data_IF_841691666184
#
_entry.id   IF_841691666184
#
_cell.length_a   1.000
_cell.length_b   1.000
_cell.length_c   1.000
_cell.angle_alpha   90.00
_cell.angle_beta   90.00
_cell.angle_gamma   90.00
#
_symmetry.space_group_name_H-M   'P 1'
#
loop_
_entity.id
_entity.type
_entity.pdbx_description
1 polymer ?
#
# COMPACT_ATOMS: atom_id res chain seq x y z
N UNK A 1 0.55 -0.77 -3.60
CA UNK A 1 1.53 0.07 -4.85
C UNK A 1 1.54 1.77 -4.81
N UNK A 2 2.38 2.02 -3.82
CA UNK A 2 2.14 3.30 -3.00
C UNK A 2 2.84 4.31 -4.24
N UNK A 3 1.94 4.98 -5.15
CA UNK A 3 1.64 5.88 -5.91
C UNK A 3 2.97 7.30 -5.24
N UNK A 4 3.91 7.03 -6.09
CA UNK A 4 4.82 8.33 -5.89
C UNK A 4 4.48 9.64 -5.70
N UNK A 5 5.43 10.53 -4.82
CA UNK A 5 5.03 11.90 -4.57
C UNK A 5 4.86 12.97 -6.04
N UNK A 6 5.65 12.85 -6.66
CA UNK A 6 6.46 12.92 -7.69
C UNK A 6 5.28 12.84 -9.24
N UNK A 7 5.05 10.99 -8.82
CA UNK A 7 3.93 10.96 -9.92
C UNK A 7 2.80 11.59 -9.67
N UNK A 8 1.83 11.65 -8.71
CA UNK A 8 0.70 12.17 -8.30
C UNK A 8 0.73 14.10 -8.62
N UNK A 9 1.85 14.90 -8.74
CA UNK A 9 1.75 15.71 -9.06
C UNK A 9 1.96 16.02 -10.32
N UNK A 10 3.24 14.98 -11.47
CA UNK A 10 2.92 15.52 -12.54
C UNK A 10 1.70 14.90 -13.26
N UNK A 11 0.77 13.64 -12.71
CA UNK A 11 -0.70 13.08 -13.15
C UNK A 11 -1.66 14.64 -12.66
N UNK A 12 -1.54 15.31 -12.02
CA UNK A 12 -2.37 16.43 -11.57
C UNK A 12 -1.66 17.80 -12.64
N UNK A 13 -1.02 17.82 -13.10
CA UNK A 13 -0.08 18.95 -13.92
C UNK A 13 -0.53 18.65 -15.14
N UNK A 14 -0.78 17.31 -15.65
CA UNK A 14 -1.08 16.47 -17.27
C UNK A 14 -2.13 16.87 -17.25
N UNK A 15 -3.39 16.49 -15.86
CA UNK A 15 -4.50 16.48 -16.56
C UNK A 15 -5.38 18.26 -16.60
N UNK A 16 -4.28 18.74 -15.58
CA UNK A 16 -4.75 20.50 -15.40
C UNK A 16 -4.54 20.79 -17.06
N UNK A 17 -3.17 20.77 -17.24
CA UNK A 17 -2.54 21.15 -18.36
C UNK A 17 -3.75 20.50 -19.35
N UNK A 18 -4.04 19.56 -19.80
CA UNK A 18 -4.60 18.73 -20.85
C UNK A 18 -6.03 19.34 -20.91
N UNK A 19 -6.95 19.84 -19.65
CA UNK A 19 -8.03 20.83 -19.60
C UNK A 19 -8.15 22.16 -20.30
N UNK A 20 -6.44 22.89 -19.54
CA UNK A 20 -6.31 24.00 -19.99
C UNK A 20 -6.01 24.30 -21.83
N UNK A 21 -5.68 23.41 -22.19
CA UNK A 21 -5.76 23.56 -23.84
C UNK A 21 -6.84 23.22 -24.29
N UNK A 22 -7.55 22.12 -23.82
CA UNK A 22 -8.67 21.86 -24.84
C UNK A 22 -9.44 22.91 -24.56
N UNK A 23 -9.69 23.61 -23.29
CA UNK A 23 -10.52 24.86 -23.55
C UNK A 23 -9.81 25.89 -24.25
N UNK A 24 -8.75 26.19 -24.25
CA UNK A 24 -7.92 27.38 -25.20
C UNK A 24 -8.59 27.00 -26.70
N UNK A 25 -8.30 25.98 -26.95
CA UNK A 25 -8.67 25.34 -28.36
C UNK A 25 -10.36 25.40 -28.80
N UNK A 26 -10.73 25.22 -27.72
CA UNK A 26 -12.50 25.49 -28.43
C UNK A 26 -12.92 26.75 -27.92
N UNK A 27 -12.41 27.93 -27.32
CA UNK A 27 -12.51 29.11 -27.36
C UNK A 27 -12.31 29.80 -28.60
N UNK A 28 -10.70 29.29 -29.27
CA UNK A 28 -10.20 29.75 -30.33
C UNK A 28 -11.42 29.30 -31.37
N UNK A 29 -11.67 28.19 -31.92
CA UNK A 29 -12.36 27.57 -32.77
C UNK A 29 -13.78 27.99 -32.89
N UNK A 30 -14.34 27.97 -31.30
CA UNK A 30 -16.03 27.95 -31.51
C UNK A 30 -16.44 29.60 -31.12
N UNK A 31 -16.30 30.66 -30.99
CA UNK A 31 -16.48 31.93 -30.71
C UNK A 31 -15.94 32.74 -31.30
N UNK A 32 -15.05 32.30 -32.56
CA UNK A 32 -15.03 33.04 -34.48
C UNK A 32 -16.86 32.67 -34.99
N UNK A 33 -17.02 30.89 -34.76
CA UNK A 33 -18.14 30.77 -35.14
C UNK A 33 -19.15 31.21 -35.03
N UNK A 34 -19.26 32.14 -33.24
CA UNK A 34 -20.78 32.59 -33.11
C UNK A 34 -20.71 33.69 -33.01
N UNK A 35 -19.41 34.44 -33.90
CA UNK A 35 -19.34 35.78 -34.47
C UNK A 35 -18.83 36.76 -33.48
N UNK A 36 -18.38 36.53 -32.25
CA UNK A 36 -17.88 37.26 -31.16
C UNK A 36 -16.15 37.20 -31.21
N UNK A 37 -15.48 38.12 -31.65
CA UNK A 37 -14.30 38.62 -31.81
C UNK A 37 -13.64 38.89 -30.55
N UNK A 38 -13.19 37.74 -29.84
CA UNK A 38 -12.63 38.37 -28.62
C UNK A 38 -11.16 38.67 -28.25
N UNK A 39 -10.76 39.45 -27.87
CA UNK A 39 -9.59 40.44 -27.94
C UNK A 39 -8.48 39.33 -26.72
N UNK A 40 -7.05 39.44 -27.06
CA UNK A 40 -6.05 38.50 -26.58
C UNK A 40 -6.35 38.92 -25.32
N UNK A 41 -6.23 40.24 -24.20
CA UNK A 41 -6.66 40.08 -23.14
C UNK A 41 -7.80 39.10 -22.44
N UNK A 42 -8.78 39.36 -23.41
CA UNK A 42 -10.09 38.46 -22.64
C UNK A 42 -10.06 36.99 -23.10
N UNK A 43 -9.02 36.75 -24.03
CA UNK A 43 -8.61 35.24 -23.58
C UNK A 43 -7.68 35.02 -22.73
N UNK A 44 -7.04 35.70 -22.21
CA UNK A 44 -6.08 35.30 -20.74
C UNK A 44 -6.83 35.90 -20.10
N UNK A 45 -7.96 36.17 -19.84
CA UNK A 45 -8.66 36.57 -18.50
C UNK A 45 -9.49 35.19 -18.49
N UNK A 46 -10.10 34.71 -19.89
CA UNK A 46 -10.82 33.46 -19.74
C UNK A 46 -9.97 32.47 -19.19
N UNK A 47 -8.70 31.97 -19.83
CA UNK A 47 -7.85 30.83 -19.53
C UNK A 47 -7.44 31.25 -18.01
N UNK A 48 -7.42 32.31 -17.05
CA UNK A 48 -6.74 32.94 -15.93
C UNK A 48 -8.53 31.84 -15.00
N UNK A 49 -9.38 32.48 -15.23
CA UNK A 49 -10.71 32.09 -14.77
C UNK A 49 -11.12 30.44 -15.23
N UNK A 50 -10.78 29.84 -16.07
CA UNK A 50 -10.90 28.27 -16.42
C UNK A 50 -9.98 27.47 -15.26
N UNK A 51 -8.31 28.04 -15.24
CA UNK A 51 -7.28 27.52 -14.39
C UNK A 51 -7.95 27.61 -13.31
N UNK A 52 -8.32 28.37 -12.42
CA UNK A 52 -9.35 28.83 -10.97
C UNK A 52 -10.43 27.82 -10.93
N UNK A 53 -11.44 27.45 -11.56
CA UNK A 53 -12.27 26.60 -12.01
C UNK A 53 -11.89 25.11 -11.72
N UNK A 54 -10.81 24.72 -12.34
CA UNK A 54 -10.35 23.54 -12.77
C UNK A 54 -9.36 23.14 -11.50
N UNK A 55 -8.82 24.12 -10.97
CA UNK A 55 -8.37 23.74 -9.49
C UNK A 55 -9.33 23.50 -8.80
N UNK A 56 -9.82 24.28 -8.67
CA UNK A 56 -11.98 24.23 -7.43
C UNK A 56 -12.12 23.49 -7.59
N UNK A 57 -12.72 22.67 -8.80
CA UNK A 57 -13.15 21.45 -9.00
C UNK A 57 -12.67 20.40 -8.87
N UNK A 58 -11.05 19.95 -9.04
CA UNK A 58 -10.32 19.25 -9.09
C UNK A 58 -9.90 19.03 -6.93
N UNK A 59 -9.73 20.10 -6.48
CA UNK A 59 -10.04 20.40 -4.77
C UNK A 59 -11.38 19.26 -4.55
N UNK A 60 -12.57 20.08 -4.59
CA UNK A 60 -13.75 19.78 -4.37
C UNK A 60 -14.11 18.34 -4.74
N UNK A 61 -13.92 17.90 -5.91
CA UNK A 61 -13.74 16.69 -6.10
C UNK A 61 -13.31 15.73 -5.44
N UNK A 62 -12.00 15.73 -4.92
CA UNK A 62 -10.96 15.08 -4.14
C UNK A 62 -11.50 14.91 -2.58
N UNK A 63 -12.21 15.81 -2.19
CA UNK A 63 -12.69 16.67 -0.88
C UNK A 63 -14.31 15.37 -0.95
N UNK A 64 -14.65 15.51 -1.91
CA UNK A 64 -16.28 14.76 -1.63
C UNK A 64 -16.04 13.37 -1.84
N UNK A 65 -14.86 12.92 -2.49
CA UNK A 65 -14.76 11.36 -2.85
C UNK A 65 -13.95 10.89 -1.52
N UNK A 66 -13.32 11.69 -0.67
CA UNK A 66 -12.70 11.65 0.73
C UNK A 66 -13.91 11.46 1.77
N UNK A 67 -14.66 12.77 1.22
CA UNK A 67 -16.22 12.40 1.99
C UNK A 67 -17.20 11.43 1.92
N UNK A 68 -16.84 11.14 0.92
CA UNK A 68 -17.92 9.42 0.52
C UNK A 68 -17.09 8.31 0.71
N UNK A 69 -16.14 8.15 1.11
CA UNK A 69 -15.62 6.97 1.52
C UNK A 69 -15.05 5.86 0.38
N UNK A 70 -14.74 6.88 -0.68
CA UNK A 70 -14.38 6.07 -2.30
C UNK A 70 -12.93 5.35 -2.09
N UNK A 71 -12.65 5.45 -0.96
CA UNK A 71 -10.83 4.50 -0.22
C UNK A 71 -11.44 4.79 1.16
N UNK A 72 -11.32 2.83 1.17
CA UNK A 72 -11.14 2.94 2.58
C UNK A 72 -9.79 2.52 2.75
N UNK A 73 -9.31 3.64 3.78
CA UNK A 73 -7.91 3.73 4.30
C UNK A 73 -7.52 2.75 4.38
N UNK A 74 -5.79 2.07 4.59
CA UNK A 74 -5.64 0.98 5.23
C UNK A 74 -5.99 1.00 6.07
N UNK A 75 -6.48 -0.15 7.48
CA UNK A 75 -6.20 0.57 8.83
C UNK A 75 -5.17 0.54 9.31
N UNK A 76 -5.18 0.80 10.94
CA UNK A 76 -3.86 0.81 11.20
C UNK A 76 -3.45 -0.10 11.71
N UNK A 77 -4.24 -1.14 11.83
CA UNK A 77 -3.60 -2.56 12.24
C UNK A 77 -2.32 -3.11 10.73
N UNK A 78 -3.22 -2.69 9.32
CA UNK A 78 -2.12 -3.32 8.28
C UNK A 78 -1.51 -1.95 8.16
N UNK A 79 -1.27 -1.31 8.52
CA UNK A 79 -0.08 -0.67 8.23
C UNK A 79 0.94 -0.59 9.29
N UNK A 80 0.85 -1.19 10.17
CA UNK A 80 1.39 -1.68 11.27
C UNK A 80 2.40 -3.52 10.68
N UNK A 81 1.54 -3.76 10.59
CA UNK A 81 2.49 -4.99 9.97
C UNK A 81 3.88 -5.00 8.88
N UNK A 82 2.85 -3.61 7.85
CA UNK A 82 3.56 -3.24 6.40
C UNK A 82 4.83 -2.67 7.31
N UNK A 83 4.60 -1.84 8.43
CA UNK A 83 5.61 -0.91 9.29
C UNK A 83 6.81 -2.27 10.12
N UNK A 84 6.07 -3.54 10.59
CA UNK A 84 7.32 -4.42 11.30
C UNK A 84 7.80 -5.29 10.37
N UNK A 85 7.08 -5.25 8.75
CA UNK A 85 7.98 -6.49 7.92
C UNK A 85 8.88 -5.55 7.13
N UNK A 86 8.99 -3.97 7.05
CA UNK A 86 9.63 -3.34 6.54
C UNK A 86 10.98 -2.95 7.71
N UNK A 87 10.87 -2.85 8.86
CA UNK A 87 11.56 -3.24 10.15
C UNK A 87 12.64 -4.41 9.87
N UNK A 88 12.06 -5.46 9.78
CA UNK A 88 12.73 -6.40 9.93
C UNK A 88 13.83 -6.25 8.25
N UNK A 89 13.16 -6.41 7.34
CA UNK A 89 14.43 -5.43 5.97
C UNK A 89 15.07 -4.92 6.50
N UNK A 90 15.15 -3.67 7.20
CA UNK A 90 15.82 -2.46 7.95
C UNK A 90 16.89 -2.93 8.53
N UNK A 91 16.41 -3.30 9.57
CA UNK A 91 17.30 -3.54 10.98
C UNK A 91 17.76 -5.27 11.21
N UNK A 92 16.74 -6.11 10.52
CA UNK A 92 17.33 -7.71 10.94
C UNK A 92 18.22 -7.92 9.39
N UNK A 93 17.94 -7.43 8.51
CA UNK A 93 18.02 -7.68 7.42
C UNK A 93 17.82 -9.29 6.70
N UNK A 94 16.59 -9.32 6.93
CA UNK A 94 15.47 -10.28 6.40
C UNK A 94 15.01 -9.78 5.34
N UNK A 95 15.81 -9.56 4.23
CA UNK A 95 15.51 -9.30 2.63
C UNK A 95 14.66 -10.45 2.30
N UNK A 96 13.67 -10.13 0.82
CA UNK A 96 13.53 -11.42 0.09
C UNK A 96 14.53 -12.62 -0.36
N UNK A 97 15.37 -12.21 -0.35
CA UNK A 97 16.25 -12.69 -0.54
C UNK A 97 16.84 -13.74 0.59
N UNK A 98 17.28 -13.50 1.93
CA UNK A 98 17.44 -14.01 3.30
C UNK A 98 16.09 -15.16 2.97
N UNK A 99 14.76 -14.68 3.06
CA UNK A 99 13.44 -15.23 3.05
C UNK A 99 13.35 -16.81 1.95
N UNK A 100 14.03 -16.50 1.09
CA UNK A 100 14.12 -17.54 -0.44
C UNK A 100 14.70 -18.23 0.05
N UNK A 101 16.25 -18.77 1.39
CA UNK A 101 16.67 -19.46 1.78
C UNK A 101 15.69 -20.40 3.01
N UNK A 102 14.91 -19.98 2.82
CA UNK A 102 13.67 -20.08 4.07
C UNK A 102 12.52 -21.44 3.72
N UNK A 103 12.84 -22.73 3.82
CA UNK A 103 12.34 -23.91 3.08
C UNK A 103 10.82 -24.07 3.84
N UNK A 104 10.02 -25.17 3.22
CA UNK A 104 9.20 -26.53 4.11
C UNK A 104 7.81 -25.50 4.91
N UNK A 105 8.25 -23.75 4.77
CA UNK A 105 7.28 -23.16 5.68
C UNK A 105 7.68 -22.73 6.86
N UNK A 106 9.02 -22.10 6.69
CA UNK A 106 9.53 -22.34 8.25
C UNK A 106 9.06 -20.82 8.74
N UNK A 107 8.81 -19.70 7.67
CA UNK A 107 8.08 -18.10 7.53
C UNK A 107 6.80 -18.47 8.42
N UNK A 108 6.37 -19.30 7.26
CA UNK A 108 4.39 -19.23 8.01
C UNK A 108 4.63 -20.23 9.68
N UNK A 109 5.35 -20.92 9.88
CA UNK A 109 5.46 -21.59 11.37
C UNK A 109 6.26 -20.64 12.58
N UNK A 110 6.60 -19.93 11.91
CA UNK A 110 7.64 -18.76 12.84
C UNK A 110 6.50 -17.51 12.98
N UNK A 111 5.88 -17.39 11.78
CA UNK A 111 4.35 -16.22 12.34
C UNK A 111 3.47 -17.04 13.15
N UNK A 112 2.94 -18.39 12.66
CA UNK A 112 2.30 -18.98 13.59
C UNK A 112 2.06 -18.96 15.54
N UNK A 113 3.74 -19.36 15.47
CA UNK A 113 4.13 -19.40 16.43
C UNK A 113 3.95 -17.90 17.51
N UNK A 114 4.08 -16.68 16.62
CA UNK A 114 3.41 -15.29 17.54
C UNK A 114 1.69 -15.10 17.75
N UNK A 115 0.69 -15.96 16.33
CA UNK A 115 -0.45 -15.63 16.31
C UNK A 115 -0.93 -16.58 17.51
N UNK A 116 -0.63 -17.27 17.89
CA UNK A 116 -1.17 -18.22 19.38
C UNK A 116 -0.61 -17.67 20.42
N UNK A 117 -0.14 -17.07 20.66
CA UNK A 117 0.28 -16.38 21.84
C UNK A 117 -0.98 -15.40 22.58
N UNK A 118 -1.55 -14.83 22.07
CA UNK A 118 -2.28 -14.07 22.65
C UNK A 118 -3.61 -15.30 22.95
N UNK A 119 -4.06 -16.04 22.15
CA UNK A 119 -4.69 -17.29 22.30
C UNK A 119 -4.45 -17.97 23.64
N UNK A 120 -3.34 -18.39 24.10
CA UNK A 120 -3.08 -19.19 25.29
C UNK A 120 -2.93 -18.07 26.18
N UNK A 121 -2.57 -17.03 26.42
CA UNK A 121 -2.74 -15.49 27.43
C UNK A 121 -3.78 -15.76 27.69
N UNK A 122 -5.01 -16.08 26.91
CA UNK A 122 -6.15 -15.73 27.15
C UNK A 122 -7.36 -17.15 27.33
N UNK A 123 -6.57 -18.46 27.65
CA UNK A 123 -6.92 -19.46 27.63
C UNK A 123 -7.80 -19.68 26.73
N UNK A 124 -7.83 -19.35 25.45
CA UNK A 124 -8.50 -19.77 24.37
C UNK A 124 -8.06 -21.04 23.26
N UNK A 125 -7.08 -21.34 24.38
CA UNK A 125 -6.47 -22.66 23.74
C UNK A 125 -6.24 -23.78 24.96
N UNK A 126 -6.99 -24.91 24.91
CA UNK A 126 -6.95 -25.62 25.74
C UNK A 126 -5.55 -25.96 26.25
N UNK A 127 -4.76 -26.29 27.38
CA UNK A 127 -3.45 -26.78 27.94
C UNK A 127 -3.74 -27.95 28.39
N UNK A 128 -3.73 -28.98 27.03
CA UNK A 128 -4.12 -30.05 27.34
C UNK A 128 -3.21 -31.52 28.22
N UNK A 129 -1.97 -30.67 27.86
CA UNK A 129 -0.73 -31.34 28.55
C UNK A 129 0.36 -30.72 29.46
N UNK A 130 -0.37 -29.28 29.72
CA UNK A 130 0.03 -28.51 30.83
C UNK A 130 1.83 -27.88 30.26
N UNK A 131 2.10 -27.85 29.27
CA UNK A 131 3.24 -27.86 28.11
C UNK A 131 3.51 -27.15 26.88
N UNK A 132 2.20 -26.91 26.32
CA UNK A 132 2.25 -25.83 25.06
C UNK A 132 2.99 -24.75 25.06
N UNK A 133 3.72 -24.36 25.70
CA UNK A 133 4.47 -23.08 25.33
C UNK A 133 4.63 -22.96 24.03
N UNK A 134 4.34 -21.39 23.67
CA UNK A 134 4.25 -20.51 22.53
C UNK A 134 5.13 -20.96 21.38
N UNK A 135 6.35 -20.94 22.07
CA UNK A 135 7.49 -21.76 21.45
C UNK A 135 7.67 -23.08 20.92
N UNK A 136 6.68 -23.86 21.42
CA UNK A 136 6.60 -25.23 21.07
C UNK A 136 6.50 -25.77 19.51
N UNK A 137 6.15 -24.88 18.46
CA UNK A 137 5.90 -24.91 17.25
C UNK A 137 7.14 -23.51 16.65
N UNK A 138 7.98 -23.10 17.17
CA UNK A 138 8.88 -22.26 16.69
C UNK A 138 10.21 -23.06 16.16
N UNK A 139 10.35 -22.53 14.68
CA UNK A 139 11.60 -23.06 13.39
C UNK A 139 12.85 -23.22 13.99
N UNK A 140 13.50 -22.00 14.70
CA UNK A 140 14.54 -21.93 14.79
C UNK A 140 14.74 -21.58 16.33
N UNK A 141 15.96 -21.39 16.63
CA UNK A 141 16.67 -21.28 17.82
C UNK A 141 15.95 -20.42 19.14
N UNK A 142 15.34 -21.07 20.12
CA UNK A 142 14.93 -19.96 21.16
C UNK A 142 15.45 -18.50 21.20
N UNK A 143 16.45 -18.12 21.15
CA UNK A 143 17.38 -16.97 21.24
C UNK A 143 16.80 -15.80 20.04
N UNK A 144 15.96 -16.20 18.99
CA UNK A 144 15.64 -15.25 18.79
C UNK A 144 14.04 -15.48 18.01
N UNK A 145 13.09 -16.10 19.55
CA UNK A 145 11.82 -16.30 19.83
C UNK A 145 11.82 -14.98 20.80
N UNK A 146 11.05 -13.90 20.40
CA UNK A 146 11.68 -12.37 21.23
C UNK A 146 9.85 -11.85 21.50
N UNK A 147 8.70 -13.10 22.31
CA UNK A 147 7.41 -12.10 22.11
C UNK A 147 7.29 -11.32 23.53
N UNK A 148 6.09 -10.51 22.89
CA UNK A 148 6.15 -9.56 23.91
C UNK A 148 4.62 -9.07 24.32
N UNK A 149 3.61 -8.63 23.88
CA UNK A 149 2.43 -8.37 24.49
C UNK A 149 1.64 -8.63 22.87
N UNK A 150 0.33 -8.73 22.99
CA UNK A 150 -0.56 -9.55 22.18
C UNK A 150 -0.81 -8.94 20.73
N UNK A 151 -0.78 -7.36 20.94
CA UNK A 151 -0.87 -6.64 20.06
C UNK A 151 0.58 -6.47 18.69
N UNK A 152 1.91 -6.54 19.48
CA UNK A 152 2.93 -6.66 19.33
C UNK A 152 3.24 -7.95 18.14
N UNK A 153 2.85 -9.24 19.13
CA UNK A 153 3.32 -10.36 18.82
C UNK A 153 2.37 -10.96 17.58
N UNK A 154 0.84 -10.62 17.44
CA UNK A 154 0.37 -10.48 15.95
C UNK A 154 0.83 -9.49 14.76
N UNK A 155 1.43 -8.57 14.93
CA UNK A 155 1.66 -7.70 14.21
C UNK A 155 3.61 -8.42 13.84
N UNK A 156 4.17 -9.00 14.56
CA UNK A 156 5.19 -9.62 13.99
C UNK A 156 4.53 -10.55 13.29
N UNK A 157 3.50 -11.66 13.74
CA UNK A 157 3.10 -12.82 12.91
C UNK A 157 2.69 -12.35 11.89
N UNK A 158 2.11 -11.21 11.48
CA UNK A 158 1.72 -10.81 10.28
C UNK A 158 2.75 -10.69 9.51
N UNK A 159 3.50 -9.86 9.77
CA UNK A 159 4.86 -9.64 8.95
C UNK A 159 5.56 -10.65 8.24
N UNK A 160 5.75 -11.69 9.67
CA UNK A 160 6.46 -13.04 9.32
C UNK A 160 5.32 -14.05 7.92
N UNK A 161 4.43 -13.87 8.36
CA UNK A 161 3.20 -14.55 7.05
C UNK A 161 3.41 -13.59 5.93
N UNK A 162 3.26 -12.14 5.77
CA UNK A 162 3.84 -11.37 4.93
C UNK A 162 5.00 -11.85 3.94
N UNK A 163 5.89 -12.14 4.49
CA UNK A 163 7.06 -12.78 3.77
C UNK A 163 7.28 -13.91 3.79
N UNK A 164 6.70 -15.02 3.67
CA UNK A 164 6.13 -16.22 3.54
C UNK A 164 5.33 -15.97 2.46
N UNK A 165 4.43 -15.18 2.08
CA UNK A 165 3.72 -14.94 0.67
C UNK A 165 4.18 -14.44 -0.39
N UNK A 166 5.20 -13.35 -0.16
CA UNK A 166 6.30 -13.07 -0.89
C UNK A 166 7.01 -13.82 -1.42
N UNK A 167 7.62 -15.06 -0.60
CA UNK A 167 8.11 -15.36 -1.02
C UNK A 167 7.55 -16.78 -1.61
N UNK A 168 6.15 -17.08 -1.42
CA UNK A 168 5.55 -17.82 -2.81
C UNK A 168 5.28 -17.37 -3.61
N UNK A 169 4.84 -16.18 -3.61
CA UNK A 169 4.63 -15.40 -4.74
C UNK A 169 5.79 -15.12 -6.24
N UNK A 170 6.95 -14.99 -5.22
CA UNK A 170 8.71 -14.79 -6.27
C UNK A 170 8.56 -16.89 -6.63
N UNK A 171 8.68 -17.48 -5.77
CA UNK A 171 8.36 -18.62 -6.47
C UNK A 171 7.85 -19.32 -7.80
N UNK A 172 5.95 -18.83 -7.62
CA UNK A 172 5.31 -19.03 -8.66
C UNK A 172 5.57 -18.40 -10.02
N UNK A 173 6.35 -16.82 -9.62
CA UNK A 173 7.17 -16.08 -10.84
C UNK A 173 7.91 -16.90 -11.29
N UNK A 174 9.06 -17.23 -10.61
CA UNK A 174 10.00 -17.82 -11.37
C UNK A 174 9.41 -18.94 -12.09
N UNK A 175 8.70 -19.92 -11.47
CA UNK A 175 8.00 -21.09 -12.45
C UNK A 175 7.52 -20.83 -13.25
N UNK A 176 6.87 -19.62 -13.39
CA UNK A 176 6.03 -19.50 -14.71
C UNK A 176 6.79 -18.88 -15.88
N UNK A 177 8.21 -18.34 -15.54
CA UNK A 177 8.89 -18.34 -16.69
C UNK A 177 10.02 -19.13 -17.01
N UNK A 178 9.82 -19.87 -16.07
CA UNK A 178 11.12 -21.37 -16.77
C UNK A 178 9.86 -21.89 -17.65
N UNK A 179 8.58 -22.32 -17.65
CA UNK A 179 7.56 -22.49 -18.55
C UNK A 179 7.70 -22.06 -19.84
N UNK A 180 7.69 -20.68 -19.71
CA UNK A 180 7.84 -20.08 -20.56
C UNK A 180 9.06 -19.78 -22.09
N UNK A 181 10.11 -20.38 -21.59
CA UNK A 181 11.27 -19.96 -21.75
C UNK A 181 11.72 -21.74 -22.34
#
# INVERSE_FOLDING_TARGET
MKQSRRMSLLETCLNTGAGFGISLLAQWFFLPLLGVAISFHQNVMFAIIMTFVSIARGFLLRRLFEALQIRVPMPASILAIAAERRRQVDVEGWTPEHDADHVDGELAQAGASYALLPAFRHGGIPNRTGVLEPYSIWPWSKRFYKPQDDRRDLIRAGALIAAELDRMDATRKRKRKAVRA
#
